data_IF_434597240079
#
_entry.id   IF_434597240079
#
_cell.length_a   1.000
_cell.length_b   1.000
_cell.length_c   1.000
_cell.angle_alpha   90.00
_cell.angle_beta   90.00
_cell.angle_gamma   90.00
#
_symmetry.space_group_name_H-M   'P 1'
#
loop_
_entity.id
_entity.type
_entity.pdbx_description
1 polymer ?
#
# COMPACT_ATOMS: atom_id res chain seq x y z
N UNK A 1 6.39 24.58 -24.45
CA UNK A 1 5.82 25.86 -23.75
C UNK A 1 5.55 26.99 -24.75
N UNK A 2 6.34 27.55 -26.03
CA UNK A 2 5.96 29.06 -26.86
C UNK A 2 4.70 28.72 -27.71
N UNK A 3 4.68 27.32 -28.20
CA UNK A 3 3.31 26.85 -29.10
C UNK A 3 2.12 27.37 -28.26
N UNK A 4 2.18 27.16 -26.82
CA UNK A 4 1.23 27.24 -26.41
C UNK A 4 0.51 28.65 -26.02
N UNK A 5 1.40 29.65 -25.85
CA UNK A 5 0.84 30.91 -26.56
C UNK A 5 0.33 31.47 -27.69
N UNK A 6 0.53 30.56 -29.04
CA UNK A 6 0.38 31.06 -30.23
C UNK A 6 -1.21 30.10 -30.44
N UNK A 7 -2.22 31.85 -31.14
CA UNK A 7 -3.32 31.29 -31.11
C UNK A 7 -3.60 30.32 -31.63
N UNK A 8 -3.16 29.77 -33.22
CA UNK A 8 -3.41 28.85 -33.52
C UNK A 8 -3.16 27.41 -33.38
N UNK A 9 -1.58 27.19 -32.42
CA UNK A 9 -1.28 26.19 -32.35
C UNK A 9 -1.54 25.81 -31.05
N UNK A 10 -2.19 26.31 -30.44
CA UNK A 10 -2.13 26.29 -28.47
C UNK A 10 -3.70 24.95 -28.49
N UNK A 11 -4.11 24.57 -29.45
CA UNK A 11 -5.12 23.54 -29.16
C UNK A 11 -4.04 22.25 -29.24
N UNK A 12 -3.53 22.14 -30.75
CA UNK A 12 -2.51 21.15 -30.57
C UNK A 12 -1.38 20.57 -29.76
N UNK A 13 -0.94 21.89 -29.21
CA UNK A 13 0.34 21.69 -28.53
C UNK A 13 -0.06 21.71 -26.65
N UNK A 14 -1.96 21.70 -26.41
CA UNK A 14 -1.88 21.19 -25.21
C UNK A 14 -2.91 19.71 -25.29
N UNK A 15 -3.10 19.54 -26.52
CA UNK A 15 -2.92 18.01 -26.88
C UNK A 15 -1.69 17.19 -26.73
N UNK A 16 -0.69 18.17 -27.04
CA UNK A 16 0.42 17.25 -27.27
C UNK A 16 1.01 16.92 -25.83
N UNK A 17 1.13 17.83 -24.42
CA UNK A 17 0.88 18.06 -23.60
C UNK A 17 0.58 16.88 -22.73
N UNK A 18 -0.66 16.89 -23.28
CA UNK A 18 -1.52 15.75 -22.63
C UNK A 18 -1.01 14.31 -22.89
N UNK A 19 -0.29 14.08 -24.15
CA UNK A 19 -0.54 12.59 -24.50
C UNK A 19 1.18 12.63 -24.22
N UNK A 20 1.86 13.66 -23.77
CA UNK A 20 3.06 13.41 -23.25
C UNK A 20 2.80 13.04 -22.08
N UNK A 21 1.90 13.64 -21.03
CA UNK A 21 1.68 13.52 -20.03
C UNK A 21 1.34 11.81 -19.97
N UNK A 22 0.59 11.37 -21.20
CA UNK A 22 0.12 9.80 -21.02
C UNK A 22 1.37 9.43 -21.18
N UNK A 23 2.79 9.64 -21.94
CA UNK A 23 3.93 9.18 -22.42
C UNK A 23 4.83 9.10 -21.12
N UNK A 24 5.12 10.02 -20.37
CA UNK A 24 6.26 10.67 -19.56
C UNK A 24 5.54 10.68 -18.27
N UNK A 25 4.41 10.92 -17.96
CA UNK A 25 3.77 11.24 -16.73
C UNK A 25 3.81 12.61 -15.86
N UNK A 26 2.74 12.85 -16.10
CA UNK A 26 2.04 14.37 -15.51
C UNK A 26 3.06 15.22 -14.53
N UNK A 27 3.15 14.32 -13.87
CA UNK A 27 4.04 15.25 -12.77
C UNK A 27 5.77 15.48 -13.58
N UNK A 28 6.14 14.71 -14.45
CA UNK A 28 7.71 14.83 -15.56
C UNK A 28 7.01 15.88 -16.01
N UNK A 29 5.87 16.03 -16.99
CA UNK A 29 5.56 17.40 -17.60
C UNK A 29 5.62 18.93 -17.01
N UNK A 30 5.28 18.68 -15.86
CA UNK A 30 4.74 19.62 -14.96
C UNK A 30 6.21 19.80 -14.45
N UNK A 31 7.05 19.65 -14.44
CA UNK A 31 8.09 19.72 -14.08
C UNK A 31 9.15 20.57 -15.15
N UNK A 32 8.64 20.15 -16.16
CA UNK A 32 9.53 20.59 -17.64
C UNK A 32 8.60 21.68 -17.66
N UNK A 33 7.72 22.01 -17.42
CA UNK A 33 6.70 23.76 -17.32
C UNK A 33 7.20 24.37 -16.37
N UNK A 34 7.96 23.63 -15.55
CA UNK A 34 8.07 24.55 -13.77
C UNK A 34 9.27 24.98 -14.35
N UNK A 35 10.25 24.44 -15.01
CA UNK A 35 11.73 25.21 -15.61
C UNK A 35 12.22 25.70 -16.62
N UNK A 36 10.64 26.09 -17.19
CA UNK A 36 11.11 27.05 -18.78
C UNK A 36 9.79 28.07 -19.09
N UNK A 37 8.94 28.16 -18.19
CA UNK A 37 7.88 29.14 -17.93
C UNK A 37 7.87 29.81 -17.30
N UNK A 38 8.19 30.15 -15.81
CA UNK A 38 8.60 31.54 -15.22
C UNK A 38 9.37 32.55 -15.56
N UNK A 39 10.51 32.04 -16.74
CA UNK A 39 11.69 32.92 -16.66
C UNK A 39 11.81 33.41 -18.11
N UNK A 40 10.81 32.69 -19.09
CA UNK A 40 10.55 33.11 -19.95
C UNK A 40 9.78 34.62 -20.57
N UNK A 41 10.78 35.39 -21.15
CA UNK A 41 10.60 36.69 -21.46
C UNK A 41 8.89 37.00 -21.84
N UNK A 42 7.64 36.50 -22.40
CA UNK A 42 6.96 36.41 -22.96
C UNK A 42 6.07 36.16 -21.80
N UNK A 43 5.22 37.26 -21.38
CA UNK A 43 4.73 36.23 -19.78
C UNK A 43 3.15 35.45 -20.47
N UNK A 44 2.81 35.42 -21.61
CA UNK A 44 1.27 34.89 -22.26
C UNK A 44 2.06 33.32 -21.79
N UNK A 45 3.16 32.78 -22.42
CA UNK A 45 4.30 31.29 -22.19
C UNK A 45 3.84 31.09 -20.70
N UNK A 46 3.75 31.98 -20.05
CA UNK A 46 3.84 31.18 -18.53
C UNK A 46 2.22 31.09 -18.28
N UNK A 47 1.13 32.13 -18.33
CA UNK A 47 -0.21 31.90 -17.76
C UNK A 47 -0.47 30.48 -18.88
N UNK A 48 -0.28 30.39 -19.94
CA UNK A 48 -0.85 29.22 -20.68
C UNK A 48 -0.10 27.69 -20.32
N UNK A 49 1.09 27.85 -19.86
CA UNK A 49 1.64 26.67 -19.24
C UNK A 49 0.92 26.56 -17.43
N UNK A 50 0.42 27.36 -17.27
CA UNK A 50 -0.19 27.03 -16.01
C UNK A 50 -1.44 26.71 -16.25
N UNK A 51 -2.41 27.24 -17.14
CA UNK A 51 -3.49 26.44 -18.27
C UNK A 51 -3.60 25.59 -18.32
N UNK A 52 -2.60 24.45 -19.04
CA UNK A 52 -1.78 23.55 -19.28
C UNK A 52 -2.30 22.76 -17.94
N UNK A 53 -1.28 23.09 -17.31
CA UNK A 53 -1.30 21.60 -16.06
C UNK A 53 -2.72 21.73 -15.25
N UNK A 54 -3.85 22.85 -15.33
CA UNK A 54 -4.94 22.55 -14.79
C UNK A 54 -5.91 21.72 -15.76
N UNK A 55 -5.31 22.01 -17.43
CA UNK A 55 -5.94 20.39 -18.20
C UNK A 55 -5.17 19.06 -17.83
N UNK A 56 -4.03 19.56 -17.56
CA UNK A 56 -3.77 18.09 -16.99
C UNK A 56 -4.08 17.20 -15.72
N UNK A 57 -4.13 18.51 -15.25
CA UNK A 57 -5.13 17.83 -13.48
C UNK A 57 -6.09 17.03 -13.70
N UNK A 58 -7.18 18.09 -15.02
CA UNK A 58 -9.03 18.06 -15.19
C UNK A 58 -8.59 16.29 -15.47
N UNK A 59 -7.48 16.09 -16.24
CA UNK A 59 -7.48 14.98 -17.34
C UNK A 59 -6.98 13.85 -16.84
N UNK A 60 -5.80 13.84 -15.49
CA UNK A 60 -4.87 12.95 -15.29
C UNK A 60 -5.11 12.55 -13.50
N UNK A 61 -5.87 13.51 -13.32
CA UNK A 61 -6.03 13.90 -11.46
C UNK A 61 -5.25 13.87 -10.42
N UNK A 62 -5.07 14.06 -9.43
CA UNK A 62 -4.45 14.69 -8.05
C UNK A 62 -3.53 13.48 -7.87
N UNK A 63 -3.67 12.14 -7.76
CA UNK A 63 -2.77 11.24 -7.54
C UNK A 63 -1.72 10.70 -8.50
N UNK A 64 -1.85 11.44 -10.29
CA UNK A 64 -1.05 11.16 -10.67
C UNK A 64 -0.11 12.69 -11.02
N UNK A 65 -0.69 13.67 -10.55
CA UNK A 65 0.04 15.20 -10.42
C UNK A 65 0.12 15.27 -9.02
N UNK A 66 1.56 15.65 -8.60
CA UNK A 66 1.46 16.03 -7.24
C UNK A 66 1.43 17.36 -6.82
N UNK A 67 0.44 17.29 -5.95
CA UNK A 67 -0.24 19.03 -5.36
C UNK A 67 0.58 20.07 -5.21
N UNK A 68 1.74 19.54 -4.17
CA UNK A 68 3.17 19.89 -4.11
C UNK A 68 3.71 20.84 -5.19
N UNK A 69 3.97 20.02 -6.19
CA UNK A 69 4.46 20.50 -7.84
C UNK A 69 3.92 21.97 -8.01
N UNK A 70 2.19 21.08 -8.21
CA UNK A 70 1.76 22.24 -8.79
C UNK A 70 1.39 23.60 -8.38
N UNK A 71 1.15 23.26 -7.00
CA UNK A 71 1.40 24.51 -5.76
C UNK A 71 2.66 25.38 -6.53
N UNK A 72 4.06 24.90 -6.44
CA UNK A 72 5.44 25.52 -6.10
C UNK A 72 5.52 25.71 -8.06
N UNK A 73 4.55 25.44 -8.81
CA UNK A 73 4.88 25.95 -10.04
C UNK A 73 3.57 27.64 -10.06
N UNK A 74 2.75 27.54 -9.48
CA UNK A 74 1.89 28.54 -9.20
C UNK A 74 2.53 29.82 -8.79
N UNK A 75 3.54 29.28 -7.99
CA UNK A 75 3.88 30.55 -6.47
C UNK A 75 4.28 31.78 -7.15
N UNK A 76 5.75 31.54 -8.06
CA UNK A 76 5.84 33.06 -8.76
C UNK A 76 4.63 33.54 -9.41
N UNK A 77 3.60 32.99 -10.18
CA UNK A 77 3.09 33.67 -10.94
C UNK A 77 1.77 34.70 -10.15
N UNK A 78 1.80 34.97 -9.00
CA UNK A 78 0.86 35.53 -7.93
C UNK A 78 1.11 36.85 -8.01
N UNK A 79 3.13 37.12 -7.81
CA UNK A 79 3.10 38.07 -8.21
C UNK A 79 3.46 38.94 -9.44
N UNK A 80 3.13 38.23 -10.69
CA UNK A 80 3.60 38.42 -11.89
C UNK A 80 2.52 40.26 -12.05
N UNK A 81 3.24 40.48 -13.12
CA UNK A 81 2.86 42.36 -13.24
C UNK A 81 1.22 42.05 -14.22
N UNK A 82 1.77 40.60 -15.41
CA UNK A 82 0.32 40.69 -15.95
C UNK A 82 -0.90 40.00 -15.30
N UNK A 83 -2.20 40.10 -15.69
CA UNK A 83 -3.53 40.05 -14.65
C UNK A 83 -3.98 38.37 -15.10
N UNK A 84 -3.51 38.22 -16.64
CA UNK A 84 -3.98 36.58 -17.15
C UNK A 84 -2.90 36.22 -16.42
N UNK A 85 -1.80 36.00 -16.27
CA UNK A 85 -0.78 35.06 -15.46
C UNK A 85 -1.49 34.61 -14.20
N UNK A 86 -1.51 36.23 -13.52
CA UNK A 86 -1.81 36.03 -11.42
C UNK A 86 -3.96 34.85 -12.27
N UNK A 87 -4.47 35.51 -12.77
CA UNK A 87 -5.81 34.75 -13.39
C UNK A 87 -5.71 33.15 -13.64
N UNK A 88 -4.22 32.97 -14.21
CA UNK A 88 -4.63 31.31 -14.76
C UNK A 88 -3.53 30.74 -13.35
N UNK A 89 -2.71 31.36 -12.73
CA UNK A 89 -1.89 30.65 -11.19
C UNK A 89 -3.33 30.29 -10.57
N UNK A 90 -4.55 31.45 -10.09
CA UNK A 90 -5.71 30.92 -9.22
C UNK A 90 -6.32 30.09 -9.84
N UNK A 91 -6.92 29.84 -11.13
CA UNK A 91 -7.64 28.70 -11.28
C UNK A 91 -7.10 27.27 -11.14
N UNK A 92 -5.25 27.20 -10.98
CA UNK A 92 -5.08 26.18 -11.06
C UNK A 92 -4.40 25.81 -9.02
N UNK A 93 -4.75 26.87 -8.60
CA UNK A 93 -4.85 26.23 -7.32
C UNK A 93 -5.89 26.11 -6.16
N UNK A 94 -7.01 26.96 -7.11
CA UNK A 94 -8.61 26.42 -6.77
C UNK A 94 -8.92 25.24 -7.41
N UNK A 95 -8.36 24.76 -8.69
CA UNK A 95 -8.91 22.94 -8.92
C UNK A 95 -8.14 22.35 -8.16
N UNK A 96 -6.77 22.81 -7.80
CA UNK A 96 -6.19 22.08 -6.87
C UNK A 96 -7.26 21.86 -5.40
N UNK A 97 -7.76 22.65 -4.87
CA UNK A 97 -8.33 22.94 -3.48
C UNK A 97 -9.74 22.28 -3.89
N UNK A 98 -10.38 22.05 -4.88
CA UNK A 98 -11.57 20.97 -5.63
C UNK A 98 -11.05 19.44 -5.24
N UNK A 99 -9.76 19.11 -5.78
CA UNK A 99 -9.18 18.35 -5.69
C UNK A 99 -8.48 17.61 -4.70
N UNK A 100 -7.99 18.18 -3.57
CA UNK A 100 -7.47 17.71 -2.56
C UNK A 100 -8.12 18.13 -1.37
N UNK A 101 -8.56 18.93 -1.06
CA UNK A 101 -9.59 19.77 -0.87
C UNK A 101 -8.89 21.29 0.12
N UNK A 102 -9.61 22.03 1.21
CA UNK A 102 -9.26 23.31 1.16
C UNK A 102 -8.05 23.00 2.47
N UNK A 103 -7.44 22.66 2.89
CA UNK A 103 -6.44 22.26 3.82
C UNK A 103 -5.17 22.95 2.69
N UNK A 104 -5.15 22.47 1.77
CA UNK A 104 -3.99 22.83 0.84
C UNK A 104 -3.79 24.63 0.87
N UNK A 105 -4.82 25.42 0.86
CA UNK A 105 -4.56 26.95 1.22
C UNK A 105 -3.85 27.13 2.58
N UNK A 106 -3.45 26.23 3.50
CA UNK A 106 -3.31 26.26 5.54
C UNK A 106 -1.86 25.83 5.40
N UNK A 107 -1.42 25.20 3.69
CA UNK A 107 -0.26 24.29 3.43
C UNK A 107 0.68 25.83 3.76
N UNK A 108 1.68 25.04 4.50
CA UNK A 108 3.32 25.86 4.29
C UNK A 108 3.61 26.64 2.81
N UNK A 109 3.32 25.92 1.73
CA UNK A 109 3.57 26.12 0.45
C UNK A 109 2.58 27.24 -0.11
N UNK A 110 1.87 28.02 0.65
CA UNK A 110 1.31 29.14 0.04
C UNK A 110 1.03 30.20 1.43
N UNK A 111 2.54 29.97 2.37
CA UNK A 111 2.82 31.18 3.07
C UNK A 111 2.83 32.32 2.51
N UNK A 112 3.61 32.48 1.67
CA UNK A 112 4.71 33.28 0.55
C UNK A 112 3.26 34.12 -0.08
N UNK A 113 2.23 34.00 -0.32
CA UNK A 113 1.02 34.10 -1.01
C UNK A 113 0.35 35.61 -0.19
N UNK A 114 -0.14 36.35 -0.61
CA UNK A 114 -0.92 37.58 0.16
C UNK A 114 -2.12 37.36 0.80
N UNK A 115 -1.99 37.54 1.87
CA UNK A 115 -3.52 37.06 2.38
C UNK A 115 -4.51 37.42 1.58
N UNK A 116 -5.05 38.57 1.16
CA UNK A 116 -5.90 38.73 0.18
C UNK A 116 -6.09 37.92 -0.75
N UNK A 117 -5.00 37.19 -1.58
CA UNK A 117 -5.12 36.01 -2.55
C UNK A 117 -5.63 35.06 -1.71
N UNK A 118 -5.35 34.82 -0.96
CA UNK A 118 -5.85 33.33 0.18
C UNK A 118 -7.07 33.65 0.16
N UNK A 119 -7.70 34.30 0.77
CA UNK A 119 -9.16 34.70 1.17
C UNK A 119 -9.67 34.57 -0.12
N UNK A 120 -9.54 34.94 -1.17
CA UNK A 120 -10.14 34.86 -2.34
C UNK A 120 -9.84 33.39 -3.07
N UNK A 121 -8.97 33.01 -2.97
CA UNK A 121 -8.65 31.19 -3.48
C UNK A 121 -9.64 30.68 -2.59
N UNK A 122 -9.54 31.06 -1.29
CA UNK A 122 -10.73 29.85 -0.45
C UNK A 122 -11.94 30.39 -0.68
N UNK A 123 -12.40 31.41 -1.05
CA UNK A 123 -14.02 32.07 -1.38
C UNK A 123 -14.22 31.32 -2.62
N UNK A 124 -13.80 31.18 -3.94
CA UNK A 124 -13.25 30.49 -4.86
C UNK A 124 -13.55 29.22 -5.09
N UNK A 125 -12.56 28.34 -3.93
CA UNK A 125 -12.91 27.34 -3.68
C UNK A 125 -14.15 26.31 -3.24
N UNK A 126 -14.19 27.27 -2.62
CA UNK A 126 -15.70 27.08 -1.27
C UNK A 126 -17.00 27.29 -2.24
N UNK A 127 -16.81 27.89 -3.74
CA UNK A 127 -18.06 27.64 -4.24
C UNK A 127 -18.33 26.06 -5.72
N UNK A 128 -17.14 25.61 -5.42
CA UNK A 128 -16.98 24.56 -6.54
C UNK A 128 -17.05 23.14 -5.16
N UNK A 129 -16.70 23.30 -3.98
CA UNK A 129 -17.47 22.13 -3.16
C UNK A 129 -18.91 21.95 -3.34
N UNK A 130 -19.49 22.63 -3.78
CA UNK A 130 -21.19 21.77 -4.04
C UNK A 130 -21.84 21.68 -5.04
N UNK A 131 -20.30 22.04 -6.41
CA UNK A 131 -20.51 21.46 -7.59
C UNK A 131 -20.54 20.10 -7.08
N UNK A 132 -21.11 19.33 -8.57
CA UNK A 132 -20.99 17.75 -8.58
C UNK A 132 -19.66 17.15 -8.96
N UNK A 133 -19.08 16.53 -8.73
CA UNK A 133 -17.66 16.20 -8.40
C UNK A 133 -16.94 16.06 -10.01
N UNK A 134 -16.15 16.89 -10.04
CA UNK A 134 -15.05 16.58 -10.98
C UNK A 134 -15.20 15.61 -11.54
N UNK A 135 -15.45 15.74 -13.28
CA UNK A 135 -15.91 14.36 -14.16
C UNK A 135 -14.49 13.04 -13.90
N UNK A 136 -14.74 11.96 -13.99
CA UNK A 136 -13.40 11.22 -13.34
C UNK A 136 -12.15 11.44 -14.79
N UNK A 137 -10.83 11.42 -14.13
CA UNK A 137 -10.06 11.41 -15.41
C UNK A 137 -10.32 10.75 -16.28
N UNK A 138 -10.24 11.30 -17.23
CA UNK A 138 -10.79 10.50 -18.92
C UNK A 138 -9.08 10.17 -19.33
N UNK A 139 -7.60 10.30 -18.65
CA UNK A 139 -6.57 10.11 -19.71
C UNK A 139 -5.65 9.09 -18.52
N UNK A 140 -4.93 8.17 -19.18
CA UNK A 140 -3.83 7.84 -18.04
C UNK A 140 -2.50 7.32 -18.55
N UNK A 141 -1.55 6.78 -17.52
CA UNK A 141 -0.15 7.06 -17.70
C UNK A 141 0.14 5.33 -18.64
N UNK A 142 0.88 5.89 -19.56
CA UNK A 142 0.86 4.66 -20.61
C UNK A 142 3.28 3.99 -20.46
N UNK A 143 3.56 4.87 -19.61
CA UNK A 143 4.77 3.71 -18.49
C UNK A 143 4.00 2.35 -18.24
N UNK A 144 2.58 2.09 -18.33
CA UNK A 144 1.54 1.30 -18.37
C UNK A 144 1.27 0.47 -19.72
N UNK A 145 1.67 0.94 -20.28
CA UNK A 145 1.59 0.22 -21.75
C UNK A 145 2.61 0.32 -23.02
N UNK A 146 4.01 -0.28 -22.87
CA UNK A 146 5.15 -0.41 -24.17
C UNK A 146 4.20 -0.40 -25.23
N UNK A 147 4.70 0.29 -25.96
CA UNK A 147 4.70 0.16 -27.47
C UNK A 147 3.95 -1.40 -28.38
N UNK A 148 2.97 -1.09 -28.28
CA UNK A 148 2.25 -2.00 -29.56
C UNK A 148 2.34 -1.33 -31.06
N UNK A 149 3.20 -1.35 -31.96
CA UNK A 149 3.09 -1.24 -33.10
C UNK A 149 2.58 -1.69 -34.10
N UNK A 150 1.07 -1.24 -34.91
CA UNK A 150 0.76 -1.21 -36.33
C UNK A 150 -0.15 -2.21 -36.71
N UNK A 151 -1.24 -2.14 -37.14
CA UNK A 151 -1.83 -2.86 -38.21
C UNK A 151 -3.37 -3.09 -38.27
N UNK A 152 -3.74 -2.06 -38.52
CA UNK A 152 -5.21 -2.15 -39.33
C UNK A 152 -6.11 -3.28 -40.22
N UNK A 153 -7.13 -3.10 -40.34
CA UNK A 153 -8.07 -4.03 -40.21
C UNK A 153 -8.62 -4.61 -41.21
N UNK A 154 -9.66 -5.67 -40.61
CA UNK A 154 -10.72 -5.83 -41.88
C UNK A 154 -12.00 -6.56 -41.73
N UNK A 155 -13.16 -6.32 -41.95
CA UNK A 155 -14.50 -6.39 -41.56
C UNK A 155 -15.41 -7.46 -41.29
N UNK A 156 -16.81 -7.50 -40.72
CA UNK A 156 -17.59 -8.30 -41.04
C UNK A 156 -18.92 -8.84 -40.19
N UNK A 157 -19.39 -7.90 -39.73
CA UNK A 157 -20.89 -8.77 -39.69
C UNK A 157 -21.19 -9.30 -38.40
N UNK A 158 -22.25 -8.57 -37.21
CA UNK A 158 -23.34 -9.23 -37.30
C UNK A 158 -23.27 -10.12 -36.18
N UNK A 159 -24.10 -10.12 -34.67
CA UNK A 159 -24.80 -10.61 -34.29
C UNK A 159 -24.24 -10.59 -32.50
N UNK A 160 -25.51 -9.91 -31.29
CA UNK A 160 -25.84 -9.79 -30.45
C UNK A 160 -26.09 -10.58 -29.60
N UNK A 161 -24.65 -10.72 -28.61
CA UNK A 161 -25.25 -11.24 -26.81
C UNK A 161 -24.26 -10.85 -25.91
N UNK A 162 -24.29 -10.38 -25.33
CA UNK A 162 -23.88 -10.20 -23.69
C UNK A 162 -21.81 -9.73 -24.05
N UNK A 163 -21.72 -8.61 -23.80
CA UNK A 163 -20.52 -8.05 -23.88
C UNK A 163 -19.85 -7.93 -22.52
N UNK A 164 -19.19 -9.58 -22.53
CA UNK A 164 -17.65 -9.61 -22.29
C UNK A 164 -16.86 -9.10 -22.98
N UNK A 165 -16.66 -7.82 -22.35
CA UNK A 165 -15.12 -7.28 -23.06
C UNK A 165 -13.80 -7.59 -22.15
N UNK A 166 -13.64 -9.23 -22.59
CA UNK A 166 -12.08 -9.41 -22.50
C UNK A 166 -11.13 -8.37 -23.34
N UNK A 167 -10.92 -7.80 -23.04
CA UNK A 167 -9.49 -6.86 -23.94
C UNK A 167 -8.23 -6.86 -22.72
N UNK A 168 -7.41 -7.04 -22.90
CA UNK A 168 -6.36 -7.47 -22.16
C UNK A 168 -5.89 -5.85 -21.95
N UNK A 169 -6.46 -5.49 -20.56
CA UNK A 169 -6.09 -4.11 -19.74
C UNK A 169 -5.18 -4.38 -18.73
N UNK A 170 -4.59 -3.90 -17.87
CA UNK A 170 -4.18 -3.71 -16.37
C UNK A 170 -5.25 -3.78 -15.27
N UNK A 171 -5.45 -4.74 -14.65
CA UNK A 171 -5.88 -4.96 -13.32
C UNK A 171 -5.27 -4.35 -12.31
N UNK A 172 -5.68 -3.00 -11.43
CA UNK A 172 -5.79 -2.39 -10.52
C UNK A 172 -6.33 -3.26 -9.54
N UNK A 173 -5.14 -3.21 -8.43
CA UNK A 173 -4.98 -3.93 -7.29
C UNK A 173 -4.65 -3.12 -5.94
N UNK A 174 -5.57 -2.88 -5.28
CA UNK A 174 -5.01 -1.95 -3.99
C UNK A 174 -5.30 -2.77 -2.42
N UNK A 175 -3.82 -2.37 -1.99
CA UNK A 175 -4.04 -3.27 -0.70
C UNK A 175 -4.33 -2.24 0.88
N UNK A 176 -5.41 -1.96 1.35
CA UNK A 176 -5.72 -0.87 2.50
C UNK A 176 -5.70 -1.76 3.73
N UNK A 177 -4.32 -0.94 4.11
CA UNK A 177 -3.49 -1.27 5.99
C UNK A 177 -3.60 -0.39 6.71
N UNK A 178 -3.44 -0.60 7.93
CA UNK A 178 -3.24 0.66 9.13
C UNK A 178 -1.69 -0.17 9.45
N UNK A 179 -1.25 -0.92 9.07
CA UNK A 179 -0.22 -1.84 9.34
C UNK A 179 1.49 -1.70 8.69
N UNK A 180 1.19 -1.35 7.20
CA UNK A 180 2.46 -1.41 6.51
C UNK A 180 3.17 -0.40 6.87
N UNK A 181 4.26 -1.33 7.97
CA UNK A 181 5.37 -0.76 8.77
C UNK A 181 5.98 -2.22 9.36
N UNK A 182 6.91 -2.03 10.38
CA UNK A 182 7.28 -3.12 11.53
C UNK A 182 6.21 -4.12 12.24
N UNK A 183 5.23 -4.03 11.21
CA UNK A 183 4.22 -5.38 11.67
C UNK A 183 4.61 -6.04 11.25
N UNK A 184 3.76 -7.92 11.73
CA UNK A 184 3.51 -8.80 10.58
C UNK A 184 2.74 -8.97 9.48
N UNK A 185 1.68 -8.03 9.28
CA UNK A 185 1.24 -7.48 7.78
C UNK A 185 2.53 -6.73 6.81
N UNK A 186 2.94 -5.88 7.39
CA UNK A 186 3.78 -5.29 6.24
C UNK A 186 5.26 -6.17 6.16
N UNK A 187 5.56 -7.12 6.84
CA UNK A 187 6.53 -7.91 6.79
C UNK A 187 6.18 -8.66 5.82
N UNK A 188 4.70 -9.66 6.07
CA UNK A 188 4.42 -10.38 5.19
C UNK A 188 4.29 -9.65 3.34
N UNK A 189 3.54 -8.32 3.59
CA UNK A 189 2.93 -7.76 2.57
C UNK A 189 4.19 -7.21 1.33
N UNK A 190 5.33 -6.63 1.82
CA UNK A 190 6.52 -6.54 1.09
C UNK A 190 6.96 -7.41 -0.04
N UNK A 191 7.47 -8.68 0.72
CA UNK A 191 7.99 -9.61 -0.91
C UNK A 191 6.47 -9.59 -1.29
N UNK A 192 4.87 -10.27 -1.01
CA UNK A 192 4.19 -10.62 -1.79
C UNK A 192 4.05 -8.80 -2.92
N UNK A 193 4.18 -8.09 -2.43
CA UNK A 193 3.72 -6.61 -3.34
C UNK A 193 5.07 -6.90 -4.72
N UNK A 194 6.12 -7.07 -4.00
CA UNK A 194 7.32 -6.94 -5.13
C UNK A 194 6.98 -7.81 -6.37
N UNK A 195 6.12 -9.16 -6.10
CA UNK A 195 6.33 -10.09 -6.96
C UNK A 195 5.14 -9.88 -7.71
N UNK A 196 3.93 -9.21 -6.85
CA UNK A 196 2.58 -8.58 -7.78
C UNK A 196 2.89 -7.61 -8.57
N UNK A 197 3.97 -6.46 -8.26
CA UNK A 197 4.15 -5.65 -9.49
C UNK A 197 5.31 -5.99 -10.39
N UNK A 198 6.11 -6.71 -10.14
CA UNK A 198 6.74 -7.95 -11.69
C UNK A 198 5.78 -8.35 -12.63
N UNK A 199 4.34 -8.27 -11.92
CA UNK A 199 3.41 -8.66 -13.33
C UNK A 199 2.65 -7.81 -14.02
N UNK A 200 3.20 -7.72 -15.56
CA UNK A 200 2.69 -6.81 -16.27
C UNK A 200 1.29 -6.51 -16.72
N UNK A 201 0.68 -7.67 -15.89
CA UNK A 201 -0.93 -7.38 -15.88
C UNK A 201 -1.40 -6.89 -14.35
N UNK A 202 -0.89 -6.16 -13.53
CA UNK A 202 -1.54 -5.49 -12.47
C UNK A 202 -0.55 -4.70 -12.03
N UNK A 203 -1.40 -3.16 -11.46
CA UNK A 203 -1.33 -2.22 -11.06
C UNK A 203 -1.44 -2.82 -9.86
N UNK A 204 -0.45 -2.21 -9.03
CA UNK A 204 -0.61 -2.69 -7.50
C UNK A 204 -0.09 -1.28 -6.87
N UNK A 205 -1.44 -0.87 -5.88
CA UNK A 205 -1.88 0.51 -5.15
C UNK A 205 -1.81 -0.02 -3.52
N UNK A 206 -0.84 0.64 -2.98
CA UNK A 206 -0.95 0.10 -1.40
C UNK A 206 -1.35 2.03 -0.73
N UNK A 207 -2.06 1.46 0.25
CA UNK A 207 -2.89 2.55 1.30
C UNK A 207 -2.78 2.43 2.80
N UNK A 208 -2.37 3.53 3.11
CA UNK A 208 -2.04 3.41 4.48
C UNK A 208 -3.42 4.20 5.32
N UNK A 209 -3.81 3.30 6.49
CA UNK A 209 -4.48 4.10 7.30
C UNK A 209 -4.01 4.10 8.96
N UNK A 210 -2.28 4.50 8.96
CA UNK A 210 -1.99 3.95 10.19
C UNK A 210 -3.20 4.94 11.31
N UNK A 211 -2.92 3.94 12.81
CA UNK A 211 -3.47 4.78 13.92
C UNK A 211 -2.81 5.79 14.70
N UNK A 212 -3.49 6.77 15.22
CA UNK A 212 -2.61 7.99 16.14
C UNK A 212 -1.79 7.44 16.65
N UNK A 213 -2.10 5.93 17.67
CA UNK A 213 -1.21 5.56 18.27
C UNK A 213 -0.06 4.40 17.95
N UNK A 214 0.35 4.10 16.69
CA UNK A 214 1.37 3.76 15.91
C UNK A 214 1.51 4.19 14.52
N UNK A 215 2.07 5.00 14.59
CA UNK A 215 2.27 5.85 12.82
C UNK A 215 3.55 4.49 12.05
N UNK A 216 3.55 4.75 11.27
CA UNK A 216 4.77 3.56 10.23
C UNK A 216 5.49 4.46 9.50
N UNK A 217 4.83 6.32 9.17
CA UNK A 217 5.41 6.72 8.46
C UNK A 217 7.24 7.22 9.01
N UNK A 218 7.71 6.91 7.66
CA UNK A 218 9.02 7.09 7.98
C UNK A 218 10.34 5.90 8.42
N UNK A 219 9.11 4.61 8.64
CA UNK A 219 9.78 3.25 9.03
C UNK A 219 10.73 2.55 7.71
N UNK A 220 11.12 2.35 7.98
CA UNK A 220 12.39 0.67 6.75
C UNK A 220 11.52 0.52 6.03
N UNK A 221 10.25 -0.35 6.64
CA UNK A 221 9.81 -1.56 5.98
C UNK A 221 8.54 -0.60 5.13
N UNK A 222 7.79 0.93 5.88
CA UNK A 222 6.80 1.66 5.38
C UNK A 222 7.57 2.62 4.07
N UNK A 223 8.57 2.27 3.96
CA UNK A 223 9.49 2.83 2.54
C UNK A 223 9.56 1.98 1.40
N UNK A 224 9.85 0.78 2.38
CA UNK A 224 10.59 -0.26 1.05
C UNK A 224 8.71 -0.62 0.76
N UNK A 225 7.97 -0.77 1.39
CA UNK A 225 6.55 -1.04 0.58
C UNK A 225 6.15 0.48 -0.16
N UNK A 226 6.25 1.37 -0.06
CA UNK A 226 6.05 2.31 -0.66
C UNK A 226 7.28 2.19 -2.22
N UNK A 227 7.98 2.31 -1.82
CA UNK A 227 8.99 1.65 -2.58
C UNK A 227 8.75 0.43 -4.10
N UNK A 228 8.15 -0.08 -3.35
CA UNK A 228 7.49 -1.64 -4.15
C UNK A 228 6.70 -1.39 -5.07
N UNK A 229 5.98 -0.70 -4.39
CA UNK A 229 4.40 -0.70 -5.24
C UNK A 229 4.28 0.20 -6.31
N UNK A 230 3.01 0.07 -6.88
CA UNK A 230 3.35 1.17 -8.55
C UNK A 230 3.24 2.80 -7.84
N UNK A 231 2.33 2.56 -6.98
CA UNK A 231 1.65 3.71 -5.85
C UNK A 231 1.42 3.71 -4.15
N UNK A 232 1.94 4.67 -3.67
CA UNK A 232 1.59 4.73 -2.24
C UNK A 232 0.65 6.13 -2.12
N UNK A 233 -0.37 5.61 -1.31
CA UNK A 233 -1.17 7.14 -0.56
C UNK A 233 -1.04 6.71 0.88
N UNK A 234 -1.12 7.54 1.76
CA UNK A 234 -1.24 7.64 3.34
C UNK A 234 -2.48 8.12 2.90
N UNK A 235 -3.34 7.68 3.56
CA UNK A 235 -4.77 8.29 3.81
C UNK A 235 -5.28 8.23 5.60
N UNK A 236 -4.33 8.03 6.11
CA UNK A 236 -4.40 8.12 7.67
C UNK A 236 -5.44 9.43 8.48
N UNK A 237 -5.09 10.57 7.53
CA UNK A 237 -5.86 11.45 8.22
C UNK A 237 -7.26 12.70 7.22
N UNK A 238 -7.26 11.58 6.65
CA UNK A 238 -8.63 11.63 5.94
C UNK A 238 -9.35 10.78 6.43
N UNK A 239 -11.07 11.56 6.88
CA UNK A 239 -12.08 11.03 7.12
C UNK A 239 -12.84 10.07 6.35
N UNK A 240 -13.23 9.02 6.94
CA UNK A 240 -14.33 7.84 5.74
C UNK A 240 -14.79 8.47 4.35
N UNK A 241 -15.25 9.49 4.57
CA UNK A 241 -15.87 10.02 3.38
C UNK A 241 -14.58 10.52 2.31
N UNK A 242 -13.77 11.23 2.68
CA UNK A 242 -12.54 11.63 2.04
C UNK A 242 -11.78 10.44 1.57
N UNK A 243 -11.31 9.80 2.54
CA UNK A 243 -10.62 8.50 1.89
C UNK A 243 -11.51 7.73 1.24
N UNK A 244 -12.78 7.16 1.10
CA UNK A 244 -13.49 6.44 0.26
C UNK A 244 -13.27 7.33 -1.35
N UNK A 245 -13.52 8.89 -1.62
CA UNK A 245 -13.30 9.50 -2.86
C UNK A 245 -12.02 9.73 -3.31
N UNK A 246 -11.06 9.49 -2.47
CA UNK A 246 -9.81 9.49 -2.60
C UNK A 246 -9.64 7.72 -3.53
N UNK A 247 -9.89 7.13 -2.59
CA UNK A 247 -9.78 5.88 -3.55
C UNK A 247 -10.93 5.20 -4.77
N UNK A 248 -12.06 5.53 -4.51
CA UNK A 248 -12.85 5.64 -6.20
C UNK A 248 -11.95 6.85 -7.05
N UNK A 249 -11.88 7.46 -6.87
CA UNK A 249 -9.93 8.60 -7.70
C UNK A 249 -9.46 7.56 -8.08
N UNK A 250 -9.14 6.58 -7.85
CA UNK A 250 -7.78 5.59 -8.32
C UNK A 250 -8.27 4.57 -9.00
N UNK A 251 -9.73 4.40 -9.09
CA UNK A 251 -10.59 3.45 -10.07
C UNK A 251 -9.82 2.16 -10.03
N UNK A 252 -10.11 1.45 -8.64
CA UNK A 252 -9.30 0.39 -8.36
C UNK A 252 -10.07 -0.68 -8.70
N UNK A 253 -9.86 -1.52 -9.70
CA UNK A 253 -10.87 -2.38 -9.91
C UNK A 253 -10.95 -3.66 -8.60
N UNK A 254 -10.11 -4.13 -8.07
CA UNK A 254 -10.45 -4.83 -6.39
C UNK A 254 -9.57 -3.99 -5.59
N UNK A 255 -10.23 -3.94 -4.29
CA UNK A 255 -9.66 -3.74 -3.00
C UNK A 255 -9.62 -4.44 -1.98
N UNK A 256 -8.34 -4.96 -1.55
CA UNK A 256 -7.65 -5.86 -0.54
C UNK A 256 -7.71 -5.10 0.59
N UNK A 257 -8.24 -5.63 1.92
CA UNK A 257 -8.61 -5.31 3.23
C UNK A 257 -7.96 -6.09 3.54
N UNK A 258 -6.68 -5.43 4.35
CA UNK A 258 -5.63 -6.46 4.96
C UNK A 258 -5.34 -6.08 6.82
N UNK A 259 -6.72 -4.93 7.43
CA UNK A 259 -7.26 -4.65 8.55
C UNK A 259 -8.03 -5.81 9.41
N UNK A 260 -9.10 -6.22 8.52
CA UNK A 260 -10.64 -6.45 8.70
C UNK A 260 -11.12 -6.01 10.20
N UNK A 261 -10.68 -6.94 11.28
CA UNK A 261 -11.66 -6.27 12.71
C UNK A 261 -10.64 -5.98 13.75
N UNK A 262 -9.35 -5.49 13.28
CA UNK A 262 -8.16 -5.72 13.91
C UNK A 262 -8.15 -4.04 14.02
N UNK A 263 -7.14 -3.80 15.34
CA UNK A 263 -7.16 -2.10 15.21
C UNK A 263 -6.23 -1.53 13.84
N UNK A 264 -7.11 -0.21 13.93
CA UNK A 264 -7.11 0.71 12.72
C UNK A 264 -8.30 0.37 11.67
N UNK A 265 -9.48 -0.30 11.86
CA UNK A 265 -10.16 -0.80 10.99
C UNK A 265 -11.07 -0.05 10.82
N UNK A 266 -11.74 0.44 9.72
CA UNK A 266 -12.27 1.43 9.85
C UNK A 266 -13.42 0.89 8.65
N UNK A 267 -14.35 0.64 9.22
CA UNK A 267 -15.65 -0.48 8.45
C UNK A 267 -16.35 0.47 7.63
N UNK A 268 -16.34 1.89 8.37
CA UNK A 268 -17.33 2.74 7.44
C UNK A 268 -17.14 2.68 5.85
N UNK A 269 -15.22 3.32 5.90
CA UNK A 269 -14.98 3.18 4.28
C UNK A 269 -15.19 2.06 3.78
N UNK A 270 -15.64 0.92 3.96
CA UNK A 270 -15.94 0.37 3.14
C UNK A 270 -17.52 0.21 2.88
N UNK A 271 -18.27 0.62 3.79
CA UNK A 271 -19.78 0.87 3.18
C UNK A 271 -20.03 2.27 2.21
N UNK A 272 -19.12 2.56 2.02
CA UNK A 272 -19.20 3.44 0.67
C UNK A 272 -18.51 2.88 -0.87
N UNK A 273 -18.09 1.92 -0.77
CA UNK A 273 -17.44 0.83 -1.65
C UNK A 273 -17.24 1.43 -2.92
N UNK A 274 -16.04 2.08 -2.23
CA UNK A 274 -14.72 2.79 -2.89
C UNK A 274 -13.90 1.83 -4.26
N UNK A 275 -14.22 0.54 -4.29
CA UNK A 275 -13.86 -0.16 -5.37
C UNK A 275 -15.35 -1.69 -5.57
N UNK A 276 -15.24 -1.86 -7.06
CA UNK A 276 -16.35 -2.34 -7.57
C UNK A 276 -16.38 -3.81 -6.78
N UNK A 277 -14.94 -4.13 -7.05
CA UNK A 277 -14.77 -5.64 -5.61
C UNK A 277 -14.10 -5.58 -4.45
N UNK A 278 -14.18 -5.82 -3.44
CA UNK A 278 -13.55 -5.82 -1.95
C UNK A 278 -13.42 -6.71 -1.41
N UNK A 279 -12.71 -7.63 -0.82
CA UNK A 279 -12.06 -8.62 -0.58
C UNK A 279 -11.31 -8.34 0.46
N UNK A 280 -11.42 -9.28 2.17
CA UNK A 280 -10.65 -9.45 3.29
C UNK A 280 -9.40 -10.62 3.35
N UNK A 281 -8.42 -10.04 3.20
CA UNK A 281 -7.42 -11.08 3.44
C UNK A 281 -5.91 -11.12 4.55
N UNK A 282 -5.70 -11.65 5.31
CA UNK A 282 -4.30 -11.80 5.61
C UNK A 282 -4.48 -10.74 7.28
N UNK A 283 -4.90 -10.01 7.24
CA UNK A 283 -4.87 -9.19 8.86
C UNK A 283 -5.74 -9.35 9.71
N UNK A 284 -7.18 -10.09 9.24
CA UNK A 284 -8.04 -10.64 10.18
C UNK A 284 -8.17 -11.79 10.18
N UNK A 285 -8.40 -13.05 10.96
CA UNK A 285 -8.31 -14.51 10.57
C UNK A 285 -9.94 -14.59 11.08
N UNK A 286 -10.82 -14.35 10.02
CA UNK A 286 -12.49 -14.44 10.17
C UNK A 286 -13.38 -14.10 9.47
N UNK A 287 -14.36 -14.41 9.66
CA UNK A 287 -15.43 -13.10 8.28
C UNK A 287 -15.35 -11.69 8.79
N UNK A 288 -15.06 -10.75 7.99
CA UNK A 288 -15.59 -9.57 8.36
C UNK A 288 -16.68 -9.24 8.54
N UNK A 289 -18.09 -10.26 8.19
CA UNK A 289 -19.60 -10.18 8.43
C UNK A 289 -20.05 -8.79 7.63
N UNK A 290 -19.07 -8.08 6.97
CA UNK A 290 -19.70 -6.94 6.32
C UNK A 290 -20.52 -6.96 4.88
N UNK A 291 -21.61 -6.59 5.01
CA UNK A 291 -22.35 -6.63 3.71
C UNK A 291 -21.32 -6.33 2.61
N UNK A 292 -20.88 -5.38 2.60
CA UNK A 292 -20.05 -4.65 1.31
C UNK A 292 -18.55 -5.79 0.99
N UNK A 293 -17.98 -6.68 1.70
CA UNK A 293 -17.43 -7.32 1.38
C UNK A 293 -17.33 -8.48 0.44
N UNK A 294 -16.89 -8.39 -0.62
CA UNK A 294 -17.43 -9.73 -1.46
C UNK A 294 -17.23 -10.97 -1.16
N UNK A 295 -15.67 -11.07 -1.24
CA UNK A 295 -14.67 -12.37 -0.73
C UNK A 295 -13.86 -12.35 0.36
N UNK A 296 -13.78 -13.51 1.14
CA UNK A 296 -12.49 -13.47 1.91
C UNK A 296 -11.12 -14.47 1.21
N UNK A 297 -9.88 -14.14 1.24
CA UNK A 297 -8.89 -14.65 0.38
C UNK A 297 -8.52 -15.67 1.16
N UNK A 298 -8.60 -17.40 1.35
CA UNK A 298 -7.62 -18.04 2.19
C UNK A 298 -7.45 -18.98 1.68
N UNK A 299 -7.27 -20.21 2.49
CA UNK A 299 -6.85 -21.66 2.09
C UNK A 299 -7.84 -22.23 2.68
N UNK A 300 -8.16 -23.37 1.67
CA UNK A 300 -9.31 -24.76 2.81
C UNK A 300 -8.46 -25.72 3.40
N UNK A 301 -7.31 -25.09 4.29
CA UNK A 301 -7.06 -25.87 5.71
C UNK A 301 -7.15 -24.85 6.41
N UNK A 302 -7.19 -23.53 6.01
CA UNK A 302 -7.72 -22.47 7.43
C UNK A 302 -9.51 -22.92 7.11
N UNK A 303 -9.68 -22.67 6.25
CA UNK A 303 -11.25 -22.11 6.08
C UNK A 303 -11.91 -23.41 5.21
N UNK A 304 -12.05 -24.78 5.89
CA UNK A 304 -12.71 -26.18 4.91
C UNK A 304 -14.17 -25.26 4.27
N UNK A 305 -14.23 -25.61 3.13
CA UNK A 305 -15.56 -25.13 2.36
C UNK A 305 -17.03 -25.41 3.05
N UNK A 306 -17.39 -26.64 3.63
CA UNK A 306 -18.14 -26.54 4.94
C UNK A 306 -18.18 -26.00 5.91
N UNK A 307 -16.60 -25.65 6.34
CA UNK A 307 -17.15 -24.46 7.65
C UNK A 307 -16.95 -22.95 7.08
N UNK A 308 -16.80 -22.71 5.72
CA UNK A 308 -16.62 -21.52 4.99
C UNK A 308 -18.14 -21.32 4.69
N UNK A 309 -18.89 -22.50 4.37
CA UNK A 309 -20.61 -21.77 3.86
C UNK A 309 -21.34 -21.61 5.07
N UNK A 310 -20.96 -22.05 6.31
CA UNK A 310 -21.73 -21.79 7.51
C UNK A 310 -20.87 -20.61 8.53
N UNK A 311 -19.65 -20.29 7.89
CA UNK A 311 -19.09 -19.09 9.26
C UNK A 311 -19.00 -17.97 8.77
N UNK A 312 -19.01 -17.99 7.26
CA UNK A 312 -18.04 -17.04 6.23
C UNK A 312 -19.44 -16.27 5.60
N UNK A 313 -19.95 -14.87 5.72
CA UNK A 313 -20.26 -13.98 4.79
C UNK A 313 -20.16 -13.60 3.37
N UNK A 314 -18.79 -13.80 3.48
CA UNK A 314 -17.87 -13.53 1.92
C UNK A 314 -17.90 -14.57 1.38
N UNK A 315 -17.67 -14.65 -0.23
CA UNK A 315 -17.17 -15.88 -0.72
C UNK A 315 -15.94 -15.89 -0.75
N UNK A 316 -15.46 -17.39 -0.71
CA UNK A 316 -14.56 -17.83 -0.60
C UNK A 316 -13.17 -17.76 -2.00
N UNK A 317 -12.25 -17.23 -1.91
CA UNK A 317 -11.44 -17.18 -3.07
C UNK A 317 -10.04 -17.66 -2.30
N UNK A 318 -9.76 -19.17 -2.73
CA UNK A 318 -8.84 -20.23 -2.39
C UNK A 318 -7.51 -19.87 -2.76
N UNK A 319 -6.31 -20.00 -2.33
CA UNK A 319 -4.99 -20.12 -2.95
C UNK A 319 -4.96 -21.64 -2.81
N UNK A 320 -4.12 -22.19 -4.05
CA UNK A 320 -3.88 -23.55 -4.18
C UNK A 320 -3.35 -24.54 -2.89
N UNK A 321 -2.03 -23.29 -2.10
CA UNK A 321 -1.65 -23.89 -1.02
C UNK A 321 -1.92 -23.58 0.11
N UNK A 322 -1.29 -22.04 0.21
CA UNK A 322 -1.58 -21.41 1.70
C UNK A 322 -1.92 -20.32 1.39
N UNK A 323 -3.28 -19.40 2.34
CA UNK A 323 -3.14 -18.01 1.85
C UNK A 323 -2.35 -17.16 3.04
N UNK A 324 -1.25 -17.66 3.56
CA UNK A 324 0.06 -17.13 4.26
C UNK A 324 0.97 -17.19 3.39
N UNK A 325 1.48 -15.76 3.53
CA UNK A 325 3.32 -15.38 2.88
C UNK A 325 3.77 -15.44 3.63
N UNK A 326 4.80 -16.14 4.09
CA UNK A 326 6.53 -15.90 4.56
C UNK A 326 7.24 -15.40 4.64
N UNK A 327 7.93 -13.98 5.20
CA UNK A 327 9.05 -13.51 4.84
C UNK A 327 10.38 -13.72 5.46
N UNK A 328 10.36 -15.28 6.14
CA UNK A 328 11.38 -15.71 6.79
C UNK A 328 12.37 -16.05 6.05
N UNK A 329 12.75 -16.38 4.99
CA UNK A 329 14.00 -16.67 4.21
C UNK A 329 14.50 -15.07 4.11
N UNK A 330 13.91 -14.17 3.71
CA UNK A 330 14.26 -13.09 3.65
C UNK A 330 14.86 -12.11 4.48
N UNK A 331 14.41 -12.01 5.94
CA UNK A 331 14.12 -11.50 7.37
C UNK A 331 15.24 -12.14 8.15
N UNK A 332 15.46 -13.26 7.71
CA UNK A 332 16.14 -14.53 8.71
C UNK A 332 17.05 -15.17 7.60
N UNK A 333 18.15 -14.48 6.93
CA UNK A 333 18.54 -15.04 5.66
C UNK A 333 20.35 -15.58 6.09
N UNK A 334 20.09 -15.51 7.54
CA UNK A 334 21.45 -15.86 8.21
C UNK A 334 20.94 -17.30 9.08
N UNK A 335 19.39 -17.27 9.03
CA UNK A 335 19.09 -18.66 9.61
C UNK A 335 19.52 -19.93 8.66
N UNK A 336 20.13 -21.06 9.04
CA UNK A 336 20.20 -22.42 8.43
C UNK A 336 18.83 -22.76 7.94
N UNK A 337 18.56 -22.89 6.66
CA UNK A 337 17.55 -23.21 5.91
C UNK A 337 17.52 -24.60 6.53
N UNK A 338 16.59 -25.09 7.47
CA UNK A 338 16.26 -26.60 7.87
C UNK A 338 15.63 -27.12 6.49
N UNK A 339 16.19 -28.21 6.09
CA UNK A 339 15.23 -28.42 4.71
C UNK A 339 14.21 -29.69 5.20
N UNK A 340 13.66 -30.08 4.94
CA UNK A 340 12.50 -30.99 5.08
C UNK A 340 12.82 -32.08 5.36
N UNK A 341 14.23 -32.49 5.31
CA UNK A 341 14.56 -34.06 5.49
C UNK A 341 15.73 -34.18 6.23
N UNK A 342 16.03 -33.25 7.24
CA UNK A 342 16.96 -33.09 8.06
C UNK A 342 16.44 -32.56 9.24
N UNK A 343 15.29 -33.15 9.78
CA UNK A 343 15.18 -33.11 11.46
C UNK A 343 16.81 -33.19 12.26
N UNK A 344 16.85 -32.52 13.06
CA UNK A 344 18.05 -32.57 13.94
C UNK A 344 18.12 -34.09 15.11
N UNK A 345 16.85 -34.55 15.11
CA UNK A 345 16.92 -35.49 15.93
C UNK A 345 16.46 -36.84 14.46
N UNK A 346 17.61 -37.81 14.67
CA UNK A 346 17.50 -38.98 14.27
C UNK A 346 16.06 -39.62 14.74
N UNK A 347 15.46 -39.69 13.47
CA UNK A 347 14.01 -40.96 13.59
C UNK A 347 14.78 -42.20 14.26
N UNK A 348 13.80 -42.01 15.44
CA UNK A 348 14.67 -43.50 16.10
C UNK A 348 14.66 -43.63 17.61
N UNK A 349 15.44 -42.87 18.32
CA UNK A 349 15.08 -43.33 19.83
C UNK A 349 16.22 -41.57 20.06
N UNK A 350 14.88 -41.32 21.49
CA UNK A 350 16.35 -40.35 22.17
C UNK A 350 17.57 -40.92 22.54
N UNK A 351 18.25 -40.11 22.44
CA UNK A 351 19.92 -40.63 22.97
C UNK A 351 20.01 -40.83 24.39
N UNK A 352 20.12 -42.07 24.73
CA UNK A 352 20.17 -42.66 26.07
C UNK A 352 20.78 -42.18 27.09
N UNK A 353 22.42 -41.94 26.52
CA UNK A 353 23.66 -41.63 26.84
C UNK A 353 24.23 -39.84 26.92
N UNK A 354 24.94 -39.59 28.06
CA UNK A 354 25.77 -38.50 28.29
C UNK A 354 26.46 -38.08 26.93
N UNK A 355 27.37 -38.95 26.46
CA UNK A 355 28.27 -38.88 25.72
C UNK A 355 28.05 -39.18 24.47
N UNK A 356 26.56 -39.27 23.92
CA UNK A 356 25.87 -38.97 22.60
C UNK A 356 25.25 -38.29 22.66
N UNK A 357 24.42 -37.17 23.81
CA UNK A 357 24.24 -35.66 23.74
C UNK A 357 25.48 -34.69 23.65
N UNK A 358 26.99 -35.07 23.91
CA UNK A 358 28.10 -34.16 24.13
C UNK A 358 28.15 -34.11 22.48
N UNK A 359 27.90 -34.77 21.71
CA UNK A 359 27.57 -34.86 19.94
C UNK A 359 27.33 -33.86 19.72
N UNK A 360 26.06 -33.25 20.25
CA UNK A 360 25.45 -32.04 19.84
C UNK A 360 25.80 -30.89 19.46
N UNK A 361 26.57 -30.78 18.06
CA UNK A 361 27.90 -29.79 17.73
C UNK A 361 27.63 -28.29 19.16
N UNK A 362 28.54 -27.86 19.25
CA UNK A 362 28.49 -27.07 19.98
C UNK A 362 27.74 -25.36 19.78
N UNK A 363 27.41 -25.83 18.19
CA UNK A 363 26.77 -24.46 17.49
C UNK A 363 24.93 -24.54 18.27
N UNK A 364 24.83 -25.93 18.16
CA UNK A 364 23.61 -25.64 19.11
C UNK A 364 23.13 -25.62 20.30
N UNK A 365 24.20 -24.63 20.83
CA UNK A 365 24.22 -24.34 22.28
C UNK A 365 24.38 -22.67 21.94
N UNK A 366 24.15 -22.21 21.05
CA UNK A 366 24.50 -20.82 20.97
C UNK A 366 22.92 -20.66 19.92
N UNK A 367 22.43 -19.17 20.49
CA UNK A 367 21.38 -18.59 19.39
C UNK A 367 22.19 -17.59 18.98
N UNK A 368 21.87 -17.64 17.40
CA UNK A 368 22.48 -16.85 16.79
C UNK A 368 21.53 -15.12 16.91
N UNK A 369 22.10 -14.09 17.09
CA UNK A 369 21.44 -13.05 17.25
C UNK A 369 20.96 -12.55 16.14
N UNK A 370 19.71 -11.95 16.07
CA UNK A 370 18.82 -11.93 14.41
C UNK A 370 19.63 -9.90 14.39
N UNK A 371 20.14 -9.23 15.25
CA UNK A 371 21.00 -8.12 14.97
C UNK A 371 22.41 -8.21 14.14
N UNK A 372 22.80 -9.47 14.25
CA UNK A 372 24.77 -9.23 13.79
C UNK A 372 25.32 -9.50 15.04
N UNK A 373 24.58 -9.17 16.47
CA UNK A 373 25.63 -9.38 17.59
C UNK A 373 26.23 -10.89 18.05
N UNK A 374 27.20 -11.11 18.92
CA UNK A 374 27.49 -11.92 19.25
C UNK A 374 26.95 -13.16 19.65
N UNK A 375 26.78 -14.78 19.17
CA UNK A 375 25.55 -15.53 19.22
C UNK A 375 25.70 -16.08 20.82
N UNK A 376 24.34 -16.07 21.65
CA UNK A 376 23.92 -16.11 22.80
C UNK A 376 24.16 -17.44 23.25
N UNK A 377 24.63 -17.96 24.72
CA UNK A 377 24.15 -18.90 24.89
C UNK A 377 22.57 -19.18 25.61
N UNK A 378 22.79 -20.52 26.04
CA UNK A 378 21.08 -20.99 26.58
C UNK A 378 21.10 -19.90 27.74
N UNK A 379 21.88 -19.82 28.75
CA UNK A 379 22.02 -19.18 30.00
C UNK A 379 22.48 -17.86 29.97
N UNK A 380 22.34 -17.42 28.78
CA UNK A 380 22.45 -15.54 28.76
C UNK A 380 21.04 -15.36 28.75
N UNK A 381 19.99 -16.49 28.13
CA UNK A 381 18.80 -16.52 27.55
C UNK A 381 17.60 -16.60 28.92
N UNK A 382 18.09 -17.29 30.06
CA UNK A 382 17.64 -17.77 31.24
C UNK A 382 16.92 -19.19 31.12
N UNK A 383 17.49 -19.39 29.92
CA UNK A 383 17.26 -21.03 29.76
C UNK A 383 17.75 -21.97 30.38
N UNK A 384 18.13 -23.02 30.91
CA UNK A 384 18.68 -23.72 31.79
C UNK A 384 18.87 -23.61 33.08
N UNK A 385 18.03 -22.75 33.89
CA UNK A 385 17.90 -22.34 35.75
C UNK A 385 18.39 -23.45 36.66
N UNK A 386 18.67 -24.92 36.18
CA UNK A 386 19.56 -26.30 36.76
C UNK A 386 20.41 -27.13 35.80
N UNK A 387 21.39 -27.58 36.19
CA UNK A 387 22.42 -28.27 34.70
C UNK A 387 21.64 -29.49 33.96
N UNK A 388 20.71 -30.17 34.91
CA UNK A 388 19.29 -30.87 34.08
C UNK A 388 18.54 -30.17 33.28
N UNK A 389 17.95 -29.21 33.32
CA UNK A 389 17.41 -28.08 32.12
C UNK A 389 17.84 -27.57 31.13
N UNK A 390 19.34 -27.31 31.67
CA UNK A 390 20.14 -26.64 30.79
C UNK A 390 20.65 -27.20 29.32
N UNK A 391 20.63 -28.53 30.01
CA UNK A 391 20.27 -29.82 28.30
C UNK A 391 19.26 -30.38 27.83
N UNK A 392 17.94 -30.06 28.72
CA UNK A 392 16.58 -30.10 28.04
C UNK A 392 16.05 -29.45 26.71
N UNK A 393 14.97 -30.13 26.35
CA UNK A 393 14.33 -28.71 25.36
C UNK A 393 13.50 -27.82 25.78
N UNK A 394 13.98 -26.84 25.32
CA UNK A 394 12.99 -25.22 25.53
C UNK A 394 11.74 -25.68 24.60
N UNK A 395 10.52 -25.99 25.64
CA UNK A 395 9.52 -25.21 24.64
C UNK A 395 8.70 -23.68 24.23
N UNK A 396 8.85 -23.63 23.67
CA UNK A 396 8.48 -22.09 23.28
C UNK A 396 7.17 -21.60 23.06
N UNK A 397 6.76 -20.60 23.17
CA UNK A 397 5.43 -19.88 22.44
C UNK A 397 5.46 -18.64 22.69
N UNK A 398 5.76 -18.18 21.38
CA UNK A 398 5.86 -16.58 21.24
C UNK A 398 5.23 -15.85 20.61
N UNK A 399 4.04 -16.41 21.33
CA UNK A 399 2.81 -15.81 20.95
C UNK A 399 2.14 -14.33 22.30
N UNK A 400 1.32 -13.27 21.88
CA UNK A 400 0.59 -12.17 22.38
C UNK A 400 -0.28 -13.13 23.48
N UNK A 401 0.02 -12.94 25.01
CA UNK A 401 -0.74 -13.31 26.14
C UNK A 401 -1.80 -13.80 25.85
N UNK A 402 -2.87 -12.79 25.43
CA UNK A 402 -3.89 -13.20 25.51
C UNK A 402 -4.58 -14.73 24.78
N UNK A 403 -3.37 -15.19 23.99
CA UNK A 403 -3.52 -16.43 23.12
C UNK A 403 -3.42 -17.80 24.09
N UNK A 404 -2.99 -17.55 25.20
CA UNK A 404 -2.89 -18.64 26.28
C UNK A 404 -3.85 -18.46 27.41
N UNK A 405 -4.77 -19.02 26.43
CA UNK A 405 -6.34 -19.61 27.24
C UNK A 405 -5.63 -20.66 28.84
N UNK A 406 -7.27 -20.79 29.78
CA UNK A 406 -6.77 -22.22 30.63
C UNK A 406 -6.69 -23.39 29.61
N UNK A 407 -6.88 -23.69 28.66
CA UNK A 407 -6.92 -24.81 28.04
C UNK A 407 -5.32 -25.40 27.63
N UNK A 408 -5.26 -24.42 26.89
CA UNK A 408 -3.63 -23.96 26.27
C UNK A 408 -2.68 -24.31 27.16
N UNK A 409 -2.77 -23.84 28.12
CA UNK A 409 -2.00 -23.33 29.45
C UNK A 409 -1.55 -24.42 29.86
N UNK A 410 -3.24 -25.33 30.36
CA UNK A 410 -3.28 -26.52 31.01
C UNK A 410 -2.26 -27.92 30.20
N UNK A 411 -2.63 -27.87 28.75
CA UNK A 411 -1.69 -28.43 27.42
C UNK A 411 -0.42 -28.54 28.11
N UNK A 412 0.59 -27.05 28.56
CA UNK A 412 1.49 -26.75 28.49
C UNK A 412 2.33 -27.22 29.79
N UNK A 413 1.36 -27.08 31.01
CA UNK A 413 1.16 -27.55 31.81
C UNK A 413 1.45 -29.00 32.34
N UNK A 414 0.76 -29.68 31.60
CA UNK A 414 0.88 -31.11 31.34
C UNK A 414 1.96 -31.69 30.52
N UNK A 415 2.24 -31.02 29.39
CA UNK A 415 3.60 -31.47 29.04
C UNK A 415 5.15 -31.00 29.48
N UNK A 416 4.68 -30.17 30.35
CA UNK A 416 6.04 -29.70 31.31
C UNK A 416 6.13 -30.74 32.71
N UNK A 417 4.96 -31.36 33.11
CA UNK A 417 4.86 -32.38 33.94
C UNK A 417 5.79 -33.63 33.75
N UNK A 418 4.82 -33.72 32.33
CA UNK A 418 5.47 -35.14 31.37
C UNK A 418 6.97 -34.96 31.34
N UNK A 419 7.62 -33.59 31.26
CA UNK A 419 9.23 -33.33 30.63
C UNK A 419 9.79 -32.67 31.86
N UNK A 420 10.42 -33.60 32.88
CA UNK A 420 10.92 -32.77 33.84
C UNK A 420 12.10 -31.72 33.63
N UNK A 421 12.84 -32.03 32.62
CA UNK A 421 13.67 -31.17 32.19
C UNK A 421 13.44 -30.39 31.57
N UNK A 422 12.60 -29.99 30.99
CA UNK A 422 12.02 -29.14 29.68
C UNK A 422 12.32 -27.82 30.77
N UNK A 423 12.54 -27.07 29.68
CA UNK A 423 12.28 -24.89 30.49
C UNK A 423 11.29 -24.65 29.31
N UNK A 424 10.02 -23.99 29.62
CA UNK A 424 9.31 -23.34 29.01
C UNK A 424 9.92 -21.51 28.88
N UNK A 425 9.62 -21.31 27.23
CA UNK A 425 10.09 -20.01 26.96
C UNK A 425 9.05 -19.14 26.59
N UNK A 426 8.85 -18.42 26.83
CA UNK A 426 7.18 -17.81 26.80
C UNK A 426 7.48 -16.21 26.53
N UNK A 427 6.85 -15.81 25.84
CA UNK A 427 7.21 -13.89 25.31
C UNK A 427 6.06 -13.17 26.62
N UNK A 428 7.32 -12.01 27.21
CA UNK A 428 6.47 -11.69 28.23
C UNK A 428 6.23 -10.30 27.75
N UNK A 429 6.08 -10.02 26.47
CA UNK A 429 5.66 -8.69 25.94
C UNK A 429 4.41 -8.46 25.90
N UNK A 430 4.11 -7.80 27.52
CA UNK A 430 2.65 -7.01 27.39
C UNK A 430 2.33 -6.13 26.27
#
# INVERSE_FOLDING_TARGET
>A
AEKLAAKKAKPAATQALLCLSEACGPSWVLAQLQAVAPSHKNPKVFGESLAAATAILAAFSTPALSASAAVSFAIPAFDSRDASVREAAHKLVVALCAAVGPALLQSPLLADVREVTRKQLAADAAKLSGAPAPPAASRFFKHSASCGGGGAPDGGGGGGGHGGGGGGGILRLGFLSSDFGPHPVGWAMLPLIEQLVASTRLEVVCLALDLPERQHAGTAERRAIAAAAHAFFDLTRLTDAEAARAIDGLRLHVLVNLVGHTAGARHALTHYRPAPVQASYYGYAGTTALPQMHYALLDAAAAPPPLAAAEFTERMAYFPFSHFVAAHARRYAHAPHASRLAHPWPAGEWPAGEEERATWSPALRRVDSSDGGPPLRREDLGLGLSPRRLRGVALCNFNQLYKLDPDSFGAWANALRRLPEASPWLSLRC
#
